data_IF_419931991469
#
_entry.id   IF_419931991469
#
_cell.length_a   1.000
_cell.length_b   1.000
_cell.length_c   1.000
_cell.angle_alpha   90.00
_cell.angle_beta   90.00
_cell.angle_gamma   90.00
#
_symmetry.space_group_name_H-M   'P 1'
#
loop_
_entity.id
_entity.type
_entity.pdbx_description
1 polymer ?
#
# COMPACT_ATOMS: atom_id res chain seq x y z
N UNK A 1 4.06 -20.10 21.30
CA UNK A 1 3.62 -21.34 22.13
C UNK A 1 3.01 -22.20 20.95
N UNK A 2 3.28 -23.49 20.42
CA UNK A 2 3.42 -24.08 19.74
C UNK A 2 2.17 -25.36 19.63
N UNK A 3 1.04 -25.43 17.87
CA UNK A 3 -0.31 -26.22 18.09
C UNK A 3 0.29 -27.43 18.33
N UNK A 4 1.29 -28.34 18.44
CA UNK A 4 1.90 -29.43 18.42
C UNK A 4 1.07 -29.95 19.68
N UNK A 5 0.71 -29.64 20.71
CA UNK A 5 0.34 -30.22 22.21
C UNK A 5 -1.26 -30.61 22.31
N UNK A 6 -1.90 -30.19 21.10
CA UNK A 6 -3.49 -30.85 20.99
C UNK A 6 -3.68 -32.26 20.73
N UNK A 7 -2.65 -32.48 19.79
CA UNK A 7 -2.62 -33.46 18.99
C UNK A 7 -2.05 -35.12 19.77
N UNK A 8 -1.04 -34.07 20.87
CA UNK A 8 -0.90 -35.67 21.60
C UNK A 8 -2.00 -36.28 22.64
N UNK A 9 -2.33 -34.89 22.93
CA UNK A 9 -3.40 -35.55 24.19
C UNK A 9 -4.63 -36.39 23.60
N UNK A 10 -4.76 -36.00 22.27
CA UNK A 10 -6.08 -36.95 21.62
C UNK A 10 -5.13 -38.53 21.46
N UNK A 11 -4.00 -38.65 21.21
CA UNK A 11 -3.53 -39.88 20.85
C UNK A 11 -3.67 -40.51 22.30
N UNK A 12 -3.20 -39.62 23.34
CA UNK A 12 -3.35 -40.41 24.87
C UNK A 12 -4.49 -40.95 25.38
N UNK A 13 -5.50 -39.88 25.36
CA UNK A 13 -6.89 -40.14 25.50
C UNK A 13 -7.64 -41.62 24.25
N UNK A 14 -6.97 -42.04 23.74
CA UNK A 14 -7.62 -42.82 22.71
C UNK A 14 -6.67 -44.11 23.45
N UNK A 15 -5.43 -44.46 23.82
CA UNK A 15 -4.92 -45.29 24.60
C UNK A 15 -5.54 -45.48 26.07
N UNK A 16 -6.64 -45.23 27.07
CA UNK A 16 -6.82 -45.13 28.46
C UNK A 16 -8.31 -45.55 28.08
N UNK A 17 -8.77 -45.65 27.13
CA UNK A 17 -10.62 -46.05 27.20
C UNK A 17 -10.73 -46.90 26.56
N UNK A 18 -10.07 -48.26 27.11
CA UNK A 18 -10.37 -49.89 26.67
C UNK A 18 -10.19 -50.52 28.21
N UNK A 19 -11.17 -50.43 28.64
CA UNK A 19 -11.37 -51.39 29.74
C UNK A 19 -12.78 -52.02 29.85
N UNK A 20 -13.23 -53.28 29.36
CA UNK A 20 -14.79 -54.26 29.35
C UNK A 20 -16.04 -52.70 29.26
N UNK A 21 -16.87 -53.29 27.97
CA UNK A 21 -18.28 -53.19 27.60
C UNK A 21 -18.34 -53.61 26.25
N UNK A 22 -19.43 -54.52 26.15
CA UNK A 22 -19.16 -55.34 25.18
C UNK A 22 -20.54 -54.55 23.88
N UNK A 23 -20.01 -53.62 23.70
CA UNK A 23 -19.86 -52.99 21.93
C UNK A 23 -19.40 -52.03 21.82
N UNK A 24 -18.68 -52.48 20.61
CA UNK A 24 -17.94 -52.03 19.61
C UNK A 24 -17.39 -53.02 18.72
N UNK A 25 -17.72 -52.98 17.50
CA UNK A 25 -16.45 -53.90 16.32
C UNK A 25 -16.03 -52.52 15.94
N UNK A 26 -14.18 -52.72 15.40
CA UNK A 26 -13.51 -52.19 15.24
C UNK A 26 -12.98 -51.15 16.50
N UNK A 27 -11.35 -51.74 17.01
CA UNK A 27 -10.69 -51.42 17.33
C UNK A 27 -8.97 -52.65 16.56
N UNK A 28 -8.37 -51.38 15.58
CA UNK A 28 -7.37 -52.47 15.30
C UNK A 28 -6.59 -53.17 16.28
N UNK A 29 -6.05 -54.08 16.01
CA UNK A 29 -4.98 -55.09 16.18
C UNK A 29 -3.70 -54.39 16.69
N UNK A 30 -2.93 -54.33 17.91
CA UNK A 30 -1.77 -53.89 17.98
C UNK A 30 -0.85 -54.61 16.71
N UNK A 31 -0.84 -55.05 16.25
CA UNK A 31 -0.31 -55.61 14.96
C UNK A 31 -0.51 -55.05 13.81
N UNK A 32 -1.72 -54.64 13.62
CA UNK A 32 -1.98 -53.65 12.22
C UNK A 32 -1.28 -52.59 12.36
N UNK A 33 -1.88 -51.94 13.87
CA UNK A 33 -0.59 -50.50 14.11
C UNK A 33 0.30 -50.29 13.64
N UNK A 34 1.29 -51.69 14.17
CA UNK A 34 2.60 -51.22 13.83
C UNK A 34 3.13 -51.83 12.66
N UNK A 35 1.94 -52.22 11.32
CA UNK A 35 2.29 -52.18 10.30
C UNK A 35 1.53 -51.24 9.70
N UNK A 36 0.79 -50.29 10.19
CA UNK A 36 0.55 -49.22 9.25
C UNK A 36 1.67 -48.31 9.64
N UNK A 37 2.16 -47.89 11.26
CA UNK A 37 3.46 -47.27 11.20
C UNK A 37 4.28 -47.42 10.52
N UNK A 38 4.67 -48.55 9.68
CA UNK A 38 5.87 -48.83 9.26
C UNK A 38 5.71 -48.41 7.82
N UNK A 39 4.62 -48.89 7.09
CA UNK A 39 4.34 -48.11 6.09
C UNK A 39 4.37 -46.68 5.89
N UNK A 40 3.68 -45.86 6.75
CA UNK A 40 4.17 -44.83 6.84
C UNK A 40 5.72 -43.91 6.96
N UNK A 41 6.16 -44.74 7.81
CA UNK A 41 8.14 -44.42 7.68
C UNK A 41 8.57 -45.04 6.52
N UNK A 42 8.20 -45.96 5.75
CA UNK A 42 8.82 -46.04 4.55
C UNK A 42 8.29 -45.03 3.04
N UNK A 43 6.81 -44.48 3.76
CA UNK A 43 6.33 -43.44 2.69
C UNK A 43 7.36 -42.14 3.17
N UNK A 44 7.88 -41.53 4.67
CA UNK A 44 8.12 -40.28 4.60
C UNK A 44 9.69 -40.70 4.12
N UNK A 45 10.10 -42.49 4.03
CA UNK A 45 11.72 -42.13 3.75
C UNK A 45 11.95 -41.81 2.02
N UNK A 46 11.06 -42.58 1.07
CA UNK A 46 10.56 -41.86 0.30
C UNK A 46 10.42 -40.99 -0.29
N UNK A 47 9.95 -40.13 0.41
CA UNK A 47 9.80 -38.42 0.27
C UNK A 47 11.04 -37.54 0.72
N UNK A 48 11.63 -38.33 1.59
CA UNK A 48 13.15 -37.63 1.77
C UNK A 48 14.03 -37.63 0.46
N UNK A 49 13.69 -39.25 0.23
CA UNK A 49 14.76 -39.37 -1.35
C UNK A 49 14.54 -38.78 -2.78
N UNK A 50 13.14 -38.45 -2.60
CA UNK A 50 12.81 -37.70 -3.78
C UNK A 50 12.96 -36.47 -3.52
N UNK A 51 12.97 -35.99 -2.34
CA UNK A 51 13.41 -34.17 -2.41
C UNK A 51 15.04 -33.65 -2.19
N UNK A 52 15.75 -34.73 -1.31
CA UNK A 52 17.14 -34.53 -1.76
C UNK A 52 17.62 -35.01 -3.26
N UNK A 53 16.96 -35.80 -4.52
CA UNK A 53 17.28 -35.85 -5.38
C UNK A 53 16.73 -34.98 -6.51
N UNK A 54 15.60 -33.89 -6.03
CA UNK A 54 14.73 -32.54 -6.10
C UNK A 54 16.36 -31.80 -6.24
N UNK A 55 17.14 -31.35 -5.35
CA UNK A 55 17.93 -30.84 -4.09
C UNK A 55 19.33 -30.62 -5.13
N UNK A 56 19.54 -32.20 -5.42
CA UNK A 56 20.56 -32.50 -6.05
C UNK A 56 20.26 -31.84 -7.71
N UNK A 57 19.42 -32.11 -8.61
CA UNK A 57 18.84 -31.63 -9.80
C UNK A 57 19.16 -30.20 -9.83
N UNK A 58 18.39 -29.67 -8.77
CA UNK A 58 18.56 -27.43 -8.57
C UNK A 58 19.88 -27.41 -8.59
N UNK A 59 20.93 -27.86 -7.55
CA UNK A 59 22.06 -27.46 -7.97
C UNK A 59 22.85 -27.84 -9.08
N UNK A 60 22.42 -28.57 -9.84
CA UNK A 60 22.94 -28.90 -11.35
C UNK A 60 22.45 -27.99 -11.85
N UNK A 61 21.13 -27.87 -12.39
CA UNK A 61 20.78 -26.75 -13.23
C UNK A 61 21.76 -25.23 -12.61
N UNK A 62 21.24 -25.33 -11.19
CA UNK A 62 22.32 -23.75 -10.70
C UNK A 62 23.52 -23.75 -11.26
N UNK A 63 24.76 -24.70 -11.36
CA UNK A 63 26.30 -24.93 -11.76
C UNK A 63 26.06 -24.90 -13.72
N UNK A 64 25.21 -25.14 -13.70
CA UNK A 64 24.90 -25.76 -15.65
C UNK A 64 24.27 -23.71 -16.21
N UNK A 65 23.95 -22.81 -15.09
CA UNK A 65 23.44 -21.73 -15.54
C UNK A 65 24.85 -20.48 -15.24
N UNK A 66 25.46 -20.86 -14.28
CA UNK A 66 26.60 -19.94 -13.67
C UNK A 66 27.79 -20.33 -14.77
N UNK A 67 27.94 -21.45 -15.36
CA UNK A 67 28.99 -21.69 -16.43
C UNK A 67 28.29 -21.05 -17.60
N UNK A 68 27.32 -20.71 -17.88
CA UNK A 68 26.29 -19.76 -18.97
C UNK A 68 26.64 -18.82 -19.07
N UNK A 69 26.54 -18.45 -17.84
CA UNK A 69 26.90 -17.34 -17.32
C UNK A 69 28.39 -16.38 -17.83
N UNK A 70 29.71 -17.30 -17.27
CA UNK A 70 30.61 -17.40 -17.30
C UNK A 70 31.39 -17.41 -18.40
N UNK A 71 30.84 -17.60 -19.88
CA UNK A 71 30.77 -18.08 -20.95
C UNK A 71 30.46 -17.10 -21.69
N UNK A 72 29.74 -15.84 -21.06
CA UNK A 72 29.13 -14.71 -22.43
C UNK A 72 30.44 -14.46 -22.63
N UNK A 73 30.70 -14.03 -23.70
CA UNK A 73 31.49 -13.01 -24.46
C UNK A 73 30.74 -11.70 -24.52
N UNK A 74 31.53 -10.78 -25.00
CA UNK A 74 31.70 -9.13 -24.12
C UNK A 74 30.09 -8.45 -25.09
N UNK A 75 29.33 -8.08 -23.83
CA UNK A 75 28.14 -7.20 -24.11
C UNK A 75 28.59 -5.83 -25.16
N UNK A 76 28.03 -5.69 -26.28
CA UNK A 76 28.25 -4.24 -27.02
C UNK A 76 28.17 -3.43 -25.85
N UNK A 77 29.45 -2.46 -26.19
CA UNK A 77 29.39 -1.48 -24.94
C UNK A 77 28.26 -0.48 -25.07
N UNK A 78 27.47 -0.76 -23.83
CA UNK A 78 26.37 -0.12 -23.20
C UNK A 78 26.64 1.48 -23.58
N UNK A 79 25.84 2.37 -24.40
CA UNK A 79 26.15 4.06 -24.23
C UNK A 79 25.63 4.40 -22.87
N UNK A 80 26.10 4.97 -22.39
CA UNK A 80 25.87 5.91 -21.25
C UNK A 80 26.07 7.07 -21.28
N UNK A 81 25.04 7.87 -20.89
CA UNK A 81 25.31 9.61 -20.87
C UNK A 81 26.22 10.03 -19.17
N UNK A 82 25.97 10.86 -19.17
CA UNK A 82 26.70 11.08 -17.93
C UNK A 82 26.03 11.59 -16.37
N UNK A 83 26.30 11.35 -15.72
CA UNK A 83 25.52 11.14 -14.20
C UNK A 83 25.18 12.67 -14.14
N UNK A 84 23.64 12.95 -14.31
CA UNK A 84 23.16 14.34 -13.62
C UNK A 84 23.25 14.73 -12.42
N UNK A 85 24.02 15.81 -11.89
CA UNK A 85 23.73 16.29 -10.56
C UNK A 85 22.16 16.76 -10.16
N UNK A 86 21.92 16.71 -8.71
CA UNK A 86 20.89 17.63 -8.49
C UNK A 86 20.72 18.86 -8.22
N UNK A 87 19.72 19.55 -9.02
CA UNK A 87 19.78 21.47 -8.47
C UNK A 87 20.07 21.78 -7.20
N UNK A 88 20.70 22.31 -6.83
CA UNK A 88 20.34 23.54 -6.02
C UNK A 88 19.12 23.90 -5.79
N UNK A 89 18.51 23.51 -4.17
CA UNK A 89 17.20 23.65 -4.05
C UNK A 89 16.00 23.05 -4.96
N UNK A 90 16.91 22.06 -5.15
CA UNK A 90 15.09 20.91 -6.73
C UNK A 90 16.16 19.65 -6.54
N UNK A 91 14.69 18.61 -6.18
CA UNK A 91 14.88 17.34 -6.34
C UNK A 91 15.08 16.85 -7.84
N UNK A 92 15.88 15.74 -8.21
CA UNK A 92 16.50 14.94 -9.21
C UNK A 92 15.09 13.35 -9.24
N UNK A 93 14.64 12.74 -10.19
CA UNK A 93 13.72 11.35 -10.14
C UNK A 93 14.53 10.98 -11.59
N UNK A 94 15.02 9.99 -11.38
CA UNK A 94 15.61 8.65 -12.24
C UNK A 94 17.02 8.83 -11.88
N UNK A 95 17.53 7.60 -11.72
CA UNK A 95 18.88 7.58 -11.17
C UNK A 95 19.71 6.56 -12.46
N UNK A 96 18.64 6.32 -13.58
CA UNK A 96 19.35 5.80 -15.11
C UNK A 96 19.68 6.32 -16.13
N UNK A 97 20.91 6.22 -16.68
CA UNK A 97 21.11 7.26 -17.83
C UNK A 97 22.01 6.26 -18.96
N UNK A 98 21.20 5.22 -19.56
CA UNK A 98 20.75 4.60 -20.66
C UNK A 98 20.43 5.37 -21.78
N UNK A 99 20.58 5.03 -22.74
CA UNK A 99 19.67 5.50 -24.21
C UNK A 99 18.26 5.35 -23.79
N UNK A 100 17.27 6.50 -23.93
CA UNK A 100 16.22 6.52 -23.62
C UNK A 100 15.68 6.60 -22.47
N UNK A 101 16.24 6.51 -21.36
CA UNK A 101 16.30 7.17 -20.12
C UNK A 101 15.90 8.37 -20.21
N UNK A 102 14.82 9.09 -19.44
CA UNK A 102 14.87 10.24 -19.01
C UNK A 102 14.85 10.63 -17.23
N UNK A 103 15.10 11.67 -17.25
CA UNK A 103 15.33 12.16 -15.86
C UNK A 103 14.50 13.37 -15.69
N UNK A 104 13.74 14.08 -14.79
CA UNK A 104 13.45 15.37 -14.45
C UNK A 104 13.62 15.83 -13.12
N UNK A 105 13.50 16.74 -13.05
CA UNK A 105 13.97 17.38 -11.87
C UNK A 105 12.71 19.03 -11.61
N UNK A 106 12.14 18.52 -10.19
CA UNK A 106 11.33 20.20 -9.49
C UNK A 106 12.18 20.97 -8.69
N UNK A 107 11.64 22.23 -8.10
CA UNK A 107 12.25 23.10 -7.43
C UNK A 107 11.52 23.16 -6.05
N UNK A 108 12.35 22.83 -4.95
CA UNK A 108 11.77 23.13 -3.72
C UNK A 108 10.59 24.39 -3.58
N UNK A 109 9.18 24.45 -2.99
CA UNK A 109 8.68 25.46 -2.90
C UNK A 109 9.16 26.68 -2.64
N UNK A 110 8.93 27.69 -3.50
CA UNK A 110 9.98 29.03 -3.58
C UNK A 110 10.42 29.42 -4.45
N UNK A 111 11.14 28.76 -5.19
CA UNK A 111 12.00 28.44 -6.43
C UNK A 111 11.05 28.27 -7.98
N UNK A 112 11.73 29.04 -9.37
CA UNK A 112 11.30 28.83 -9.85
C UNK A 112 12.06 27.75 -10.91
N UNK A 113 11.59 27.08 -11.90
CA UNK A 113 12.48 26.47 -12.71
C UNK A 113 13.20 27.01 -13.85
N UNK A 114 14.26 27.41 -14.29
CA UNK A 114 14.70 27.57 -15.41
C UNK A 114 15.38 26.95 -15.71
N UNK A 115 15.51 26.35 -17.67
CA UNK A 115 15.91 25.41 -18.10
C UNK A 115 15.03 24.28 -18.31
N UNK A 116 15.48 23.01 -18.88
CA UNK A 116 14.51 21.80 -18.97
C UNK A 116 14.22 21.36 -18.07
N UNK A 117 12.55 21.06 -17.54
CA UNK A 117 12.18 19.97 -16.39
C UNK A 117 12.21 18.74 -16.76
N UNK A 118 12.68 18.45 -17.70
CA UNK A 118 13.16 17.23 -18.44
C UNK A 118 14.27 16.80 -19.22
N UNK A 119 15.04 15.74 -19.27
CA UNK A 119 15.94 15.64 -19.86
C UNK A 119 16.38 13.87 -20.29
N UNK A 120 16.54 13.58 -21.58
CA UNK A 120 16.25 12.29 -22.24
C UNK A 120 18.02 12.07 -22.97
N UNK A 121 18.46 10.89 -22.25
CA UNK A 121 19.79 10.66 -22.80
C UNK A 121 19.66 9.53 -24.26
N UNK A 122 20.27 10.27 -25.02
CA UNK A 122 20.55 10.27 -26.89
C UNK A 122 21.35 8.82 -27.03
N UNK A 123 21.47 8.27 -27.81
CA UNK A 123 22.67 7.22 -28.34
C UNK A 123 23.50 7.77 -28.90
N UNK A 124 23.87 9.09 -28.86
CA UNK A 124 25.89 9.97 -28.77
C UNK A 124 26.08 9.92 -27.59
N UNK A 125 25.52 9.18 -26.35
CA UNK A 125 26.05 9.70 -24.76
C UNK A 125 25.78 11.26 -24.16
N UNK A 126 24.81 11.92 -25.13
CA UNK A 126 24.58 13.18 -24.54
C UNK A 126 22.74 13.13 -24.12
N UNK A 127 22.74 14.12 -23.10
CA UNK A 127 21.49 14.60 -22.41
C UNK A 127 20.28 16.08 -23.49
N UNK A 128 19.50 15.63 -23.51
CA UNK A 128 18.63 16.90 -23.99
C UNK A 128 18.30 17.83 -23.22
N UNK A 129 17.79 19.19 -24.16
CA UNK A 129 17.42 19.69 -23.00
C UNK A 129 18.99 21.29 -22.54
N UNK A 130 18.41 21.96 -21.70
CA UNK A 130 19.40 22.55 -20.93
C UNK A 130 19.59 22.47 -19.73
N UNK A 131 20.37 22.67 -19.35
CA UNK A 131 20.64 22.33 -17.38
C UNK A 131 19.65 23.09 -16.70
N UNK A 132 19.05 22.28 -16.06
CA UNK A 132 18.28 22.79 -14.62
C UNK A 132 18.53 23.74 -13.68
N UNK A 133 18.37 25.23 -13.60
CA UNK A 133 18.59 25.87 -12.22
C UNK A 133 17.21 25.90 -11.50
N UNK A 134 17.18 26.08 -9.97
CA UNK A 134 16.10 26.41 -9.47
C UNK A 134 16.83 27.70 -8.96
N UNK A 135 16.20 29.19 -9.97
CA UNK A 135 16.02 30.41 -8.92
C UNK A 135 14.94 30.56 -8.26
N UNK A 136 15.14 31.37 -7.36
CA UNK A 136 14.39 32.16 -6.02
C UNK A 136 13.72 33.14 -6.69
N UNK A 137 12.18 33.24 -6.35
CA UNK A 137 11.68 34.55 -6.59
C UNK A 137 11.91 35.37 -6.09
N UNK A 138 12.41 36.51 -6.30
CA UNK A 138 12.62 37.79 -5.77
C UNK A 138 11.78 38.42 -4.59
N UNK A 139 12.58 37.91 -3.37
CA UNK A 139 12.22 38.42 -1.83
C UNK A 139 11.81 39.80 -1.60
N UNK A 140 11.08 40.20 -0.56
CA UNK A 140 10.01 40.82 0.28
C UNK A 140 9.10 41.79 -0.64
N UNK A 141 7.96 40.71 -1.24
CA UNK A 141 6.81 41.37 -1.64
C UNK A 141 6.08 41.97 -0.14
N UNK A 142 5.13 43.06 -0.23
CA UNK A 142 4.90 43.77 0.77
C UNK A 142 3.70 43.42 1.70
N UNK A 143 3.53 41.97 1.69
CA UNK A 143 2.49 41.12 1.72
C UNK A 143 3.06 40.10 2.91
N UNK A 144 4.31 39.92 3.14
CA UNK A 144 4.91 38.47 3.54
C UNK A 144 5.08 38.84 5.35
N UNK A 145 5.40 39.86 5.34
CA UNK A 145 5.61 40.09 7.21
C UNK A 145 4.17 40.85 7.61
N UNK A 146 3.26 40.42 8.21
CA UNK A 146 2.07 41.10 8.91
C UNK A 146 2.32 41.87 10.21
N UNK A 147 1.49 42.76 10.29
CA UNK A 147 1.06 43.37 11.54
C UNK A 147 2.52 44.69 11.88
N UNK A 148 2.47 45.19 10.66
CA UNK A 148 3.87 46.06 11.28
C UNK A 148 5.33 45.35 11.09
N UNK A 149 5.70 44.23 10.69
CA UNK A 149 7.05 43.41 10.63
C UNK A 149 7.50 43.86 9.61
N UNK A 150 8.74 44.63 9.86
CA UNK A 150 10.21 44.43 8.76
C UNK A 150 10.62 43.69 8.08
N UNK A 151 10.37 43.48 6.76
CA UNK A 151 11.18 42.44 6.40
C UNK A 151 12.30 43.08 5.75
N UNK A 152 13.74 41.66 6.21
CA UNK A 152 14.87 41.89 6.06
C UNK A 152 15.18 41.12 5.12
N UNK A 153 15.79 41.37 4.03
CA UNK A 153 16.87 40.07 3.59
C UNK A 153 18.16 39.87 4.19
N UNK A 154 18.06 38.53 4.62
CA UNK A 154 19.49 38.07 5.08
C UNK A 154 20.32 36.91 4.95
N UNK A 155 20.34 36.82 3.06
CA UNK A 155 21.22 36.43 2.46
C UNK A 155 20.09 35.45 1.18
N UNK A 156 20.28 34.56 1.46
CA UNK A 156 19.05 33.66 0.08
C UNK A 156 18.07 33.58 1.15
N UNK A 157 17.21 34.27 1.93
CA UNK A 157 16.08 33.93 2.54
C UNK A 157 15.85 35.13 3.25
N UNK A 158 14.53 35.36 3.38
CA UNK A 158 13.89 36.72 4.50
C UNK A 158 13.39 36.58 6.21
N UNK A 159 13.58 37.52 6.41
CA UNK A 159 13.66 37.38 7.74
C UNK A 159 12.44 38.30 7.93
N UNK A 160 11.52 38.20 8.28
CA UNK A 160 10.68 39.39 9.43
C UNK A 160 11.39 39.53 10.88
N UNK A 161 10.93 40.97 10.90
CA UNK A 161 11.76 41.83 12.26
C UNK A 161 10.00 42.40 12.72
N UNK A 162 10.03 41.24 13.85
CA UNK A 162 8.20 41.76 14.22
C UNK A 162 8.73 42.67 15.77
N UNK A 163 7.20 43.26 15.54
CA UNK A 163 7.35 44.58 16.83
C UNK A 163 6.98 43.95 17.78
N UNK A 164 7.09 44.55 19.06
CA UNK A 164 6.95 44.00 20.70
C UNK A 164 6.04 43.20 21.18
N UNK A 165 5.02 43.42 20.37
CA UNK A 165 3.39 42.16 20.53
C UNK A 165 3.81 40.94 19.60
N UNK A 166 4.69 41.20 18.87
CA UNK A 166 4.27 40.23 17.52
C UNK A 166 5.55 39.11 17.36
N UNK A 167 5.42 37.96 17.20
CA UNK A 167 6.16 36.73 17.09
C UNK A 167 5.62 35.86 15.75
N UNK A 168 6.37 34.59 15.65
CA UNK A 168 6.10 34.05 13.84
C UNK A 168 7.19 34.19 12.95
N UNK A 169 7.15 33.33 12.08
CA UNK A 169 8.05 33.88 10.69
C UNK A 169 7.64 35.03 10.04
N UNK A 170 6.35 35.62 10.05
CA UNK A 170 6.22 36.42 9.14
C UNK A 170 5.42 37.53 10.67
N UNK A 171 5.50 37.42 11.87
CA UNK A 171 4.71 38.29 12.91
C UNK A 171 3.13 38.39 12.66
N UNK A 172 2.92 36.59 11.90
CA UNK A 172 1.11 36.55 12.50
C UNK A 172 0.85 36.55 13.72
N UNK A 173 1.72 35.55 14.59
CA UNK A 173 1.48 35.64 16.00
C UNK A 173 1.22 36.97 16.95
N UNK A 174 0.49 37.38 17.63
CA UNK A 174 0.54 38.13 18.69
C UNK A 174 1.24 37.43 19.52
N UNK A 175 2.20 38.42 20.16
CA UNK A 175 3.19 37.53 21.83
C UNK A 175 1.94 37.48 22.56
N UNK A 176 1.78 36.87 22.75
CA UNK A 176 0.57 35.75 23.92
C UNK A 176 0.74 36.05 24.93
N UNK A 177 0.71 36.97 26.07
CA UNK A 177 0.86 36.99 27.57
C UNK A 177 -0.14 36.40 28.26
N UNK A 178 -1.12 35.80 27.71
CA UNK A 178 -2.66 34.89 28.20
C UNK A 178 -2.23 33.92 27.33
N UNK A 179 -2.40 32.72 28.69
CA UNK A 179 -2.48 31.26 27.58
C UNK A 179 -3.48 31.25 26.96
N UNK A 180 -3.69 30.02 25.95
CA UNK A 180 -4.33 30.03 24.42
C UNK A 180 -5.69 29.69 24.59
N UNK A 181 -6.69 30.39 24.08
CA UNK A 181 -8.05 29.88 24.26
C UNK A 181 -8.44 28.77 24.19
N UNK A 182 -7.73 27.93 24.20
CA UNK A 182 -8.20 25.89 24.11
C UNK A 182 -7.80 25.98 25.62
N UNK A 183 -7.43 26.33 26.42
CA UNK A 183 -7.90 26.27 28.07
C UNK A 183 -8.88 25.80 28.83
N UNK A 184 -9.29 24.68 29.07
CA UNK A 184 -10.79 24.82 29.46
C UNK A 184 -9.95 25.22 31.07
N UNK A 185 -10.68 26.90 31.05
CA UNK A 185 -10.15 27.45 32.29
C UNK A 185 -12.07 26.72 33.22
N UNK A 186 -11.80 26.17 34.19
CA UNK A 186 -12.52 25.48 35.17
C UNK A 186 -12.68 24.65 35.31
N UNK A 187 -12.26 22.92 34.46
CA UNK A 187 -12.99 21.79 35.04
C UNK A 187 -11.51 21.28 35.44
N UNK A 188 -12.19 21.01 36.68
CA UNK A 188 -11.25 20.41 37.73
C UNK A 188 -10.61 18.83 37.30
N UNK A 189 -11.20 18.53 36.14
CA UNK A 189 -10.30 17.18 35.06
C UNK A 189 -9.44 17.90 34.66
N UNK A 190 -8.95 18.97 33.96
CA UNK A 190 -8.12 19.78 32.94
C UNK A 190 -7.41 20.50 33.83
N UNK A 191 -7.63 21.01 35.27
CA UNK A 191 -6.93 22.22 35.87
C UNK A 191 -6.35 21.43 37.28
N UNK A 192 -5.26 21.58 37.59
CA UNK A 192 -5.02 21.02 39.30
C UNK A 192 -4.09 22.52 39.53
N UNK A 193 -3.21 22.09 41.07
CA UNK A 193 -2.41 23.06 41.41
C UNK A 193 -1.16 22.56 41.29
N UNK A 194 -0.19 23.58 41.04
CA UNK A 194 1.38 23.41 40.64
C UNK A 194 1.95 22.44 42.13
N UNK A 195 3.02 22.06 41.93
CA UNK A 195 4.20 21.54 42.88
C UNK A 195 5.05 22.71 43.01
N UNK A 196 5.19 22.71 44.40
CA UNK A 196 5.81 24.30 44.95
C UNK A 196 6.75 23.59 45.75
N UNK A 197 8.43 23.61 45.50
CA UNK A 197 9.52 23.62 46.97
C UNK A 197 9.63 24.70 47.13
N UNK A 198 10.28 24.98 48.58
CA UNK A 198 10.81 26.46 49.29
C UNK A 198 12.09 26.09 49.17
N UNK A 199 13.14 26.71 48.57
CA UNK A 199 14.39 27.02 48.96
C UNK A 199 14.80 28.18 48.95
N UNK A 200 15.45 28.38 50.62
CA UNK A 200 16.50 29.59 51.35
C UNK A 200 16.01 30.87 50.45
N UNK A 201 14.75 31.26 50.29
CA UNK A 201 13.95 32.58 50.24
C UNK A 201 13.73 32.42 48.45
N UNK A 202 13.18 31.10 47.94
CA UNK A 202 13.29 31.29 46.40
C UNK A 202 12.03 30.17 46.33
N UNK A 203 10.60 30.33 46.17
CA UNK A 203 9.75 29.55 45.39
C UNK A 203 9.82 28.92 44.41
N UNK A 204 10.00 27.30 43.70
CA UNK A 204 10.14 26.98 42.41
C UNK A 204 8.81 26.01 42.22
N UNK A 205 7.91 26.15 41.40
CA UNK A 205 6.78 25.69 41.46
C UNK A 205 6.84 24.87 39.98
N UNK A 206 6.26 23.70 39.74
CA UNK A 206 6.32 23.32 38.81
C UNK A 206 5.08 22.11 38.24
N UNK A 207 4.69 22.07 36.92
CA UNK A 207 3.77 21.13 37.10
C UNK A 207 4.09 19.93 36.08
N UNK A 208 2.91 18.77 36.69
CA UNK A 208 3.11 17.83 36.12
C UNK A 208 3.19 17.67 34.37
N UNK A 209 3.58 16.58 33.79
CA UNK A 209 4.22 16.19 32.31
C UNK A 209 2.37 16.24 31.14
N UNK A 210 2.55 17.17 30.60
CA UNK A 210 1.35 17.15 29.60
C UNK A 210 0.59 18.43 30.25
N UNK A 211 0.66 19.44 31.21
CA UNK A 211 0.35 20.65 31.67
C UNK A 211 1.29 21.81 31.54
N UNK A 212 0.50 22.79 31.29
CA UNK A 212 1.53 24.19 31.16
C UNK A 212 1.16 25.08 32.74
N UNK A 213 2.07 25.44 33.23
CA UNK A 213 1.71 26.65 34.07
C UNK A 213 0.94 28.29 33.37
N UNK A 214 -0.06 28.29 34.19
CA UNK A 214 -0.49 29.82 33.89
C UNK A 214 -0.91 30.59 34.70
N UNK A 215 -1.21 31.50 35.24
CA UNK A 215 -1.01 33.08 35.86
C UNK A 215 0.00 33.62 36.15
N UNK A 216 -0.29 34.14 37.43
CA UNK A 216 0.58 34.92 37.91
C UNK A 216 1.54 34.07 39.72
N UNK A 217 2.16 34.42 40.22
CA UNK A 217 3.78 33.77 41.30
C UNK A 217 2.81 33.26 42.81
N UNK A 218 1.64 33.98 42.74
CA UNK A 218 0.28 33.83 43.76
C UNK A 218 -0.41 33.04 43.09
N UNK A 219 -1.02 33.10 42.45
CA UNK A 219 -1.91 31.78 41.61
C UNK A 219 -1.78 31.17 40.77
N UNK A 220 -0.53 30.70 40.31
CA UNK A 220 -0.05 30.17 39.15
C UNK A 220 -1.33 28.66 39.57
N UNK A 221 -1.82 27.97 37.98
CA UNK A 221 -2.12 26.71 37.78
C UNK A 221 -1.90 26.34 36.59
N UNK A 222 -1.72 24.73 36.96
CA UNK A 222 -1.70 24.15 35.98
C UNK A 222 -2.97 23.48 35.02
N UNK A 223 -2.47 24.20 33.59
CA UNK A 223 -3.77 23.51 32.69
C UNK A 223 -3.72 22.40 31.76
N UNK A 224 -4.38 21.59 31.11
CA UNK A 224 -3.63 20.34 30.11
C UNK A 224 -3.29 21.30 29.01
N UNK A 225 -2.44 20.33 28.41
CA UNK A 225 -2.18 20.82 27.43
C UNK A 225 -2.75 20.28 26.41
N UNK A 226 -3.50 20.61 25.38
CA UNK A 226 -4.97 19.66 24.07
C UNK A 226 -3.81 19.71 23.39
N UNK A 227 -3.14 18.27 23.28
CA UNK A 227 -2.13 18.01 22.55
C UNK A 227 -3.08 17.43 20.99
N UNK A 228 -4.21 17.77 21.03
CA UNK A 228 -5.04 17.40 19.75
C UNK A 228 -5.14 18.09 18.85
N UNK A 229 -4.99 19.60 20.34
CA UNK A 229 -5.49 20.95 19.07
C UNK A 229 -4.16 21.11 18.70
N UNK A 230 -3.09 21.49 19.64
CA UNK A 230 -1.57 21.43 19.49
C UNK A 230 -1.05 21.27 17.67
N UNK A 231 -1.59 19.79 17.55
CA UNK A 231 -1.06 18.98 16.22
C UNK A 231 -2.45 18.86 14.65
N UNK A 232 -2.99 19.60 15.59
CA UNK A 232 -4.22 20.29 14.28
C UNK A 232 -3.57 21.31 13.28
N UNK A 233 -2.77 22.07 13.64
CA UNK A 233 -2.36 22.70 13.06
C UNK A 233 -1.75 22.71 11.76
N UNK A 234 -2.42 24.09 10.68
CA UNK A 234 -1.73 23.19 9.00
C UNK A 234 -0.25 23.04 9.22
N UNK A 235 0.14 22.63 8.94
CA UNK A 235 1.78 21.66 8.61
C UNK A 235 2.37 21.30 9.88
N UNK A 236 1.70 20.57 10.74
CA UNK A 236 2.40 19.20 11.38
C UNK A 236 1.90 17.96 10.81
N UNK A 237 2.74 17.21 11.30
CA UNK A 237 2.65 15.70 11.09
C UNK A 237 1.51 15.32 11.83
N UNK A 238 0.42 14.88 11.28
CA UNK A 238 -0.71 14.31 12.15
C UNK A 238 -0.66 13.62 13.37
N UNK A 239 -1.00 13.82 14.87
CA UNK A 239 -0.73 12.97 15.77
C UNK A 239 -1.61 11.73 15.43
N UNK A 240 -2.50 11.89 15.47
CA UNK A 240 -3.42 10.06 14.92
C UNK A 240 -3.76 10.71 13.60
N UNK A 241 -3.96 8.69 13.06
CA UNK A 241 -4.25 8.36 11.86
C UNK A 241 -5.69 8.84 11.90
N UNK A 242 -6.59 8.76 12.55
CA UNK A 242 -8.13 9.01 12.38
C UNK A 242 -8.48 10.24 13.81
N UNK A 243 -8.66 10.06 14.84
CA UNK A 243 -9.79 10.64 15.63
C UNK A 243 -8.49 10.98 16.98
N UNK A 244 -8.35 11.99 17.17
CA UNK A 244 -7.44 12.38 18.71
C UNK A 244 -8.57 12.87 19.95
N UNK A 245 -8.31 11.96 20.97
CA UNK A 245 -8.94 12.39 22.13
C UNK A 245 -8.33 12.58 23.08
N UNK A 246 -8.52 14.28 23.49
CA UNK A 246 -7.98 14.29 24.98
C UNK A 246 -8.08 14.22 25.90
N UNK A 247 -6.93 14.02 27.05
CA UNK A 247 -7.65 13.27 28.34
C UNK A 247 -6.44 14.08 29.42
N UNK A 248 -7.08 14.11 30.66
CA UNK A 248 -6.27 14.81 31.54
C UNK A 248 -4.25 14.78 31.32
N UNK A 249 -3.70 15.37 31.27
CA UNK A 249 -2.44 15.09 30.97
C UNK A 249 -1.65 14.44 29.69
N UNK A 250 -2.47 14.40 29.06
CA UNK A 250 -2.01 13.14 27.80
C UNK A 250 -3.52 13.11 26.50
N UNK A 251 -3.21 12.55 25.71
CA UNK A 251 -4.30 12.05 24.42
C UNK A 251 -4.26 10.35 24.82
N UNK A 252 -5.53 10.25 23.78
CA UNK A 252 -5.29 8.66 23.12
C UNK A 252 -6.21 8.75 21.56
N UNK A 253 -5.33 7.80 20.88
CA UNK A 253 -5.93 7.77 19.46
C UNK A 253 -7.14 6.59 19.57
N UNK A 254 -8.15 7.35 18.50
CA UNK A 254 -9.47 5.91 18.45
C UNK A 254 -9.39 5.88 16.93
N UNK A 255 -10.04 4.73 16.49
CA UNK A 255 -10.02 4.55 15.27
C UNK A 255 -11.59 4.26 14.92
N UNK A 256 -11.62 4.50 13.17
CA UNK A 256 -13.66 4.61 13.25
C UNK A 256 -13.70 2.84 13.30
N UNK A 257 -14.82 2.42 12.80
CA UNK A 257 -15.48 1.12 12.76
C UNK A 257 -14.93 0.54 12.02
N UNK A 258 -14.51 -0.78 12.14
CA UNK A 258 -13.81 -1.93 11.22
C UNK A 258 -12.24 -1.80 11.51
N UNK A 259 -12.04 -0.74 12.41
CA UNK A 259 -10.36 -0.68 12.26
C UNK A 259 -10.10 -0.52 14.04
N UNK A 260 -8.97 -1.25 14.17
CA UNK A 260 -8.03 -1.42 15.48
C UNK A 260 -7.04 -0.32 15.57
N UNK A 261 -6.87 0.27 16.80
CA UNK A 261 -5.06 1.11 17.43
C UNK A 261 -4.81 -0.05 17.31
N UNK A 262 -3.33 0.41 16.38
CA UNK A 262 -2.20 -0.66 15.78
C UNK A 262 -1.14 -0.28 17.50
N UNK A 263 -0.12 -1.09 17.33
CA UNK A 263 0.94 -1.36 18.49
C UNK A 263 1.46 0.15 19.05
N UNK A 264 1.60 1.08 17.92
CA UNK A 264 2.04 2.59 18.14
C UNK A 264 1.30 3.42 19.09
N UNK A 265 -0.28 3.13 19.21
CA UNK A 265 -0.66 4.01 19.76
C UNK A 265 -1.47 5.00 18.95
N UNK A 266 -1.61 4.92 17.64
CA UNK A 266 -1.41 6.32 16.45
C UNK A 266 -2.22 6.00 15.07
N UNK A 267 -1.85 4.70 14.69
CA UNK A 267 -1.66 4.28 13.57
C UNK A 267 -3.13 3.28 13.18
N UNK A 268 -4.27 3.30 12.14
CA UNK A 268 -5.28 2.52 12.20
C UNK A 268 -4.95 1.06 11.31
N UNK A 269 -5.59 0.18 11.79
CA UNK A 269 -5.38 -0.56 11.09
C UNK A 269 -6.44 -1.88 10.80
N UNK A 270 -7.17 -1.80 9.52
CA UNK A 270 -8.10 -2.85 9.12
C UNK A 270 -8.16 -4.16 10.14
N UNK A 271 -9.72 -4.37 10.14
CA UNK A 271 -9.83 -5.71 11.06
C UNK A 271 -10.66 -6.37 9.79
N UNK A 272 -9.77 -7.27 9.38
CA UNK A 272 -9.80 -8.75 8.01
C UNK A 272 -10.70 -9.53 9.05
N UNK A 273 -11.99 -9.38 8.69
CA UNK A 273 -13.05 -10.31 9.52
C UNK A 273 -13.21 -11.59 8.47
N UNK A 274 -12.68 -11.79 7.54
CA UNK A 274 -12.68 -12.95 6.42
C UNK A 274 -11.58 -13.89 7.28
N UNK A 275 -10.27 -13.30 7.76
CA UNK A 275 -9.36 -14.34 8.44
C UNK A 275 -9.63 -13.99 9.87
N UNK A 276 -10.70 -13.35 10.15
CA UNK A 276 -10.65 -13.89 11.68
C UNK A 276 -12.27 -14.41 11.90
N UNK A 277 -12.79 -15.16 10.61
CA UNK A 277 -14.03 -15.62 10.44
C UNK A 277 -15.44 -15.24 10.83
N UNK A 278 -15.15 -13.60 11.38
CA UNK A 278 -16.27 -12.55 11.81
C UNK A 278 -17.29 -11.87 10.80
N UNK A 279 -16.62 -12.55 9.69
CA UNK A 279 -18.13 -12.14 8.40
C UNK A 279 -19.19 -12.96 8.49
N UNK A 280 -20.72 -12.08 8.09
CA UNK A 280 -21.64 -13.13 8.16
C UNK A 280 -22.38 -13.70 6.32
N UNK A 281 -21.37 -14.30 5.72
CA UNK A 281 -21.24 -14.67 4.53
C UNK A 281 -22.62 -16.25 4.21
N UNK A 282 -23.10 -16.09 3.59
CA UNK A 282 -24.03 -17.44 3.38
C UNK A 282 -23.08 -18.20 2.88
N UNK A 283 -23.54 -19.75 2.66
CA UNK A 283 -22.83 -20.63 2.29
C UNK A 283 -22.71 -20.55 0.63
N UNK A 284 -21.40 -20.93 0.31
CA UNK A 284 -21.33 -20.57 -1.46
C UNK A 284 -20.82 -19.01 -1.91
N UNK A 285 -20.90 -18.37 -0.99
CA UNK A 285 -20.17 -17.19 -0.77
C UNK A 285 -18.97 -17.29 -0.49
N UNK A 286 -17.85 -16.18 -1.25
CA UNK A 286 -16.65 -15.90 -0.67
C UNK A 286 -16.31 -14.59 -0.23
N UNK A 287 -15.38 -14.41 1.05
CA UNK A 287 -15.35 -13.13 1.30
C UNK A 287 -13.89 -12.89 1.01
N UNK A 288 -14.60 -10.87 0.85
CA UNK A 288 -13.29 -10.24 0.42
C UNK A 288 -13.40 -8.89 1.42
N UNK A 289 -12.09 -9.24 1.88
CA UNK A 289 -11.67 -8.21 3.17
C UNK A 289 -11.38 -7.06 2.03
N UNK A 290 -11.92 -5.43 2.59
CA UNK A 290 -12.29 -4.20 2.52
C UNK A 290 -11.91 -3.23 3.64
N UNK A 291 -11.54 -1.67 3.24
CA UNK A 291 -11.24 -1.16 4.17
C UNK A 291 -12.62 -0.34 5.32
N UNK A 292 -12.06 -0.99 6.05
CA UNK A 292 -13.40 -0.91 7.17
C UNK A 292 -14.32 -2.25 7.35
N UNK A 293 -14.66 -2.83 6.76
CA UNK A 293 -15.14 -3.88 6.62
C UNK A 293 -15.34 -5.21 5.76
N UNK A 294 -16.00 -6.00 5.25
CA UNK A 294 -15.84 -7.06 3.98
C UNK A 294 -17.14 -7.06 3.52
N UNK A 295 -16.90 -7.75 2.36
CA UNK A 295 -17.78 -8.03 1.19
C UNK A 295 -17.90 -9.44 0.60
N UNK A 296 -19.15 -10.52 0.35
CA UNK A 296 -19.55 -11.64 0.08
C UNK A 296 -19.71 -11.70 -1.36
N UNK A 297 -19.00 -12.16 -1.84
CA UNK A 297 -19.40 -11.95 -3.37
C UNK A 297 -19.41 -13.81 -4.07
N UNK A 298 -20.22 -13.73 -5.20
CA UNK A 298 -20.32 -14.69 -5.61
C UNK A 298 -20.21 -14.31 -7.35
N UNK A 299 -18.87 -14.39 -7.98
CA UNK A 299 -18.97 -13.82 -9.35
C UNK A 299 -19.78 -15.47 -10.11
N UNK A 300 -20.90 -14.94 -10.78
CA UNK A 300 -21.32 -16.17 -12.05
C UNK A 300 -20.55 -15.77 -13.13
N UNK A 301 -20.14 -16.59 -13.81
CA UNK A 301 -20.74 -17.00 -15.36
C UNK A 301 -21.26 -15.89 -16.52
N UNK A 302 -21.00 -15.52 -17.82
CA UNK A 302 -21.80 -15.16 -17.96
C UNK A 302 -23.03 -16.10 -18.67
N UNK A 303 -24.12 -15.76 -18.72
CA UNK A 303 -25.37 -16.42 -19.74
C UNK A 303 -24.85 -16.68 -20.40
N UNK A 304 -25.19 -18.28 -20.86
CA UNK A 304 -25.40 -18.56 -22.52
C UNK A 304 -25.94 -17.58 -23.26
N UNK A 305 -25.33 -17.51 -24.74
CA UNK A 305 -25.86 -16.49 -25.47
C UNK A 305 -25.47 -17.27 -26.90
N UNK A 306 -26.45 -17.52 -27.76
CA UNK A 306 -26.26 -18.32 -28.84
C UNK A 306 -25.15 -19.30 -28.88
N UNK A 307 -24.38 -19.58 -29.76
CA UNK A 307 -23.15 -20.80 -29.53
C UNK A 307 -21.76 -20.19 -28.52
N UNK A 308 -22.30 -19.56 -27.44
CA UNK A 308 -21.37 -19.45 -26.45
C UNK A 308 -21.80 -19.40 -25.42
N UNK A 309 -20.86 -20.52 -24.44
CA UNK A 309 -21.23 -20.59 -23.06
C UNK A 309 -20.31 -21.04 -22.15
N UNK A 310 -19.97 -20.79 -21.18
CA UNK A 310 -19.16 -20.79 -20.29
C UNK A 310 -19.51 -21.74 -18.64
N UNK A 311 -18.40 -22.27 -18.80
CA UNK A 311 -18.05 -23.12 -17.10
C UNK A 311 -16.90 -22.52 -16.57
N UNK A 312 -17.57 -23.08 -14.95
CA UNK A 312 -16.85 -21.94 -13.68
C UNK A 312 -15.65 -22.75 -13.76
N UNK A 313 -14.37 -22.84 -13.46
CA UNK A 313 -13.27 -23.84 -13.71
C UNK A 313 -12.62 -23.50 -12.34
N UNK A 314 -13.06 -22.00 -11.47
CA UNK A 314 -12.89 -21.84 -10.50
C UNK A 314 -13.91 -20.53 -9.17
N UNK A 315 -13.60 -20.61 -8.36
CA UNK A 315 -14.60 -19.77 -7.27
C UNK A 315 -14.12 -18.10 -7.84
N UNK A 316 -13.49 -18.04 -9.28
CA UNK A 316 -13.06 -16.45 -10.13
C UNK A 316 -12.84 -16.55 -11.21
N UNK A 317 -12.83 -17.59 -11.68
CA UNK A 317 -12.77 -18.10 -12.69
C UNK A 317 -13.29 -18.76 -13.50
N UNK A 318 -13.76 -18.32 -15.14
CA UNK A 318 -14.49 -19.30 -16.23
C UNK A 318 -14.14 -19.27 -17.18
N UNK A 319 -14.40 -20.45 -18.04
CA UNK A 319 -13.57 -20.81 -19.20
C UNK A 319 -14.59 -21.12 -20.13
N UNK A 320 -14.48 -20.50 -21.30
CA UNK A 320 -15.95 -20.54 -22.49
C UNK A 320 -15.34 -22.22 -22.77
N UNK A 321 -16.73 -22.92 -23.06
CA UNK A 321 -16.89 -24.25 -23.58
C UNK A 321 -16.39 -24.07 -25.54
N UNK A 322 -15.80 -25.18 -25.79
CA UNK A 322 -15.64 -25.48 -26.88
C UNK A 322 -16.60 -24.84 -28.09
N UNK A 323 -15.85 -24.14 -29.15
CA UNK A 323 -16.94 -23.37 -29.81
C UNK A 323 -17.17 -24.46 -31.39
N UNK A 324 -18.33 -24.70 -32.01
CA UNK A 324 -18.43 -24.71 -32.96
C UNK A 324 -17.87 -24.31 -34.43
N UNK A 325 -17.29 -25.05 -35.23
CA UNK A 325 -16.44 -24.42 -36.11
C UNK A 325 -16.99 -23.09 -37.00
N UNK A 326 -17.96 -22.98 -37.08
CA UNK A 326 -18.54 -22.12 -38.14
C UNK A 326 -19.04 -20.98 -37.50
N UNK A 327 -18.97 -20.61 -36.09
CA UNK A 327 -19.55 -19.57 -35.29
C UNK A 327 -18.26 -18.74 -34.80
N UNK A 328 -17.95 -18.32 -35.56
CA UNK A 328 -17.15 -16.84 -35.43
C UNK A 328 -17.08 -15.80 -34.22
N UNK A 329 -18.54 -15.62 -34.37
CA UNK A 329 -18.49 -14.86 -32.94
C UNK A 329 -18.10 -15.29 -31.80
N UNK A 330 -18.41 -16.85 -31.49
CA UNK A 330 -17.74 -17.69 -30.93
C UNK A 330 -16.51 -17.89 -30.05
N UNK A 331 -15.81 -17.53 -31.31
CA UNK A 331 -14.25 -17.86 -31.82
C UNK A 331 -13.70 -16.37 -31.10
N UNK A 332 -13.84 -15.35 -31.07
CA UNK A 332 -13.36 -13.74 -30.44
C UNK A 332 -14.02 -13.21 -29.40
N UNK A 333 -14.97 -14.88 -28.52
CA UNK A 333 -15.49 -14.20 -27.58
C UNK A 333 -14.75 -14.44 -26.50
N UNK A 334 -14.41 -14.33 -25.09
CA UNK A 334 -13.83 -14.19 -24.37
C UNK A 334 -13.33 -15.46 -24.14
N UNK A 335 -11.46 -16.17 -24.04
CA UNK A 335 -11.68 -17.60 -23.76
C UNK A 335 -11.52 -17.95 -22.52
N UNK A 336 -11.70 -16.94 -21.46
CA UNK A 336 -11.20 -17.14 -19.97
C UNK A 336 -12.16 -15.73 -19.70
N UNK A 337 -12.62 -15.84 -18.54
CA UNK A 337 -13.08 -14.95 -17.93
C UNK A 337 -12.87 -14.47 -16.21
N UNK A 338 -11.83 -13.52 -15.76
CA UNK A 338 -11.42 -14.01 -14.44
C UNK A 338 -12.17 -12.51 -13.33
N UNK A 339 -11.82 -12.57 -12.16
CA UNK A 339 -12.53 -11.72 -11.44
C UNK A 339 -11.76 -11.63 -10.43
N UNK A 340 -11.77 -9.84 -10.44
CA UNK A 340 -10.62 -9.46 -9.09
C UNK A 340 -11.14 -8.76 -8.63
N UNK A 341 -10.74 -8.18 -6.87
CA UNK A 341 -11.16 -7.38 -5.94
C UNK A 341 -10.54 -6.81 -5.71
N UNK A 342 -10.19 -5.91 -5.59
CA UNK A 342 -9.56 -5.01 -4.90
C UNK A 342 -9.91 -3.30 -4.46
N UNK A 343 -9.31 -4.04 -2.81
CA UNK A 343 -9.70 -2.61 -1.98
C UNK A 343 -8.52 -1.59 -2.01
N UNK A 344 -9.36 -0.48 -1.84
CA UNK A 344 -8.50 0.62 -2.11
C UNK A 344 -8.77 2.21 -1.17
N UNK A 345 -7.72 2.43 -0.65
CA UNK A 345 -8.09 3.92 0.31
C UNK A 345 -8.19 4.86 -1.02
N UNK A 346 -9.18 6.33 -0.07
CA UNK A 346 -9.60 7.11 -0.89
C UNK A 346 -8.70 8.24 -2.14
N UNK A 347 -7.08 8.54 -0.89
CA UNK A 347 -6.73 8.91 -1.54
C UNK A 347 -5.23 8.64 -2.27
N UNK A 348 -5.42 7.73 -3.18
CA UNK A 348 -4.59 7.01 -3.69
C UNK A 348 -3.95 8.17 -4.88
N UNK A 349 -2.17 7.98 -4.58
CA UNK A 349 -1.34 9.28 -5.26
C UNK A 349 -1.56 8.48 -6.88
N UNK A 350 -1.87 9.50 -7.82
CA UNK A 350 -1.97 9.17 -9.24
C UNK A 350 -1.10 10.17 -9.85
N UNK A 351 -0.37 9.11 -10.83
CA UNK A 351 -0.84 7.76 -11.42
C UNK A 351 -0.42 6.41 -10.80
N UNK A 352 -1.32 5.54 -10.56
CA UNK A 352 -0.77 4.41 -10.19
C UNK A 352 -1.14 2.78 -10.60
N UNK A 353 -0.28 2.20 -10.63
CA UNK A 353 -0.57 1.13 -11.48
C UNK A 353 -1.47 0.25 -10.36
N UNK A 354 -2.75 -0.37 -10.57
CA UNK A 354 -3.49 -1.18 -9.94
C UNK A 354 -3.87 -2.30 -10.21
N UNK A 355 -3.33 -2.81 -11.68
CA UNK A 355 -3.61 -4.37 -11.90
C UNK A 355 -2.84 -4.41 -13.09
N UNK A 356 -2.04 -5.79 -12.89
CA UNK A 356 -1.39 -6.18 -14.18
C UNK A 356 -1.60 -7.60 -14.87
N UNK A 357 -1.49 -7.42 -16.14
CA UNK A 357 -2.00 -8.60 -17.05
C UNK A 357 -0.85 -9.29 -17.97
N UNK A 358 -0.33 -10.42 -17.49
CA UNK A 358 1.19 -10.82 -18.43
C UNK A 358 0.60 -12.63 -18.69
N UNK A 359 1.44 -12.67 -19.86
CA UNK A 359 1.33 -14.09 -20.21
C UNK A 359 2.23 -15.31 -19.98
N UNK A 360 2.04 -16.03 -19.31
CA UNK A 360 3.41 -17.20 -18.80
C UNK A 360 3.93 -17.90 -20.16
N UNK A 361 5.19 -17.61 -20.37
CA UNK A 361 5.36 -18.49 -21.75
C UNK A 361 5.75 -20.04 -21.30
N UNK A 362 4.95 -21.06 -21.59
CA UNK A 362 5.76 -21.99 -21.18
C UNK A 362 6.86 -22.40 -21.97
N UNK A 363 7.58 -23.05 -21.40
CA UNK A 363 8.94 -23.53 -21.82
C UNK A 363 8.99 -24.61 -22.91
N UNK A 364 9.56 -24.11 -24.04
CA UNK A 364 9.77 -24.72 -25.72
C UNK A 364 8.59 -23.93 -26.65
N UNK A 365 7.85 -23.53 -26.10
CA UNK A 365 6.60 -22.93 -26.81
C UNK A 365 6.99 -21.12 -27.63
N UNK A 366 6.96 -21.38 -28.77
CA UNK A 366 7.27 -20.05 -29.02
C UNK A 366 5.35 -19.18 -28.29
N UNK A 367 5.81 -18.32 -27.70
CA UNK A 367 5.08 -17.38 -27.04
C UNK A 367 4.36 -16.72 -28.30
N UNK A 368 3.11 -16.05 -27.72
CA UNK A 368 2.39 -15.09 -28.64
C UNK A 368 3.35 -13.97 -28.93
N UNK A 369 3.24 -13.97 -30.19
CA UNK A 369 4.80 -12.88 -31.23
C UNK A 369 3.69 -11.20 -30.41
N UNK A 370 2.43 -11.31 -30.48
CA UNK A 370 2.35 -9.75 -30.18
C UNK A 370 0.61 -10.62 -29.23
N UNK A 371 0.89 -9.20 -27.96
CA UNK A 371 -0.47 -9.07 -27.16
C UNK A 371 -0.97 -7.33 -27.82
N UNK A 372 -2.37 -7.49 -27.13
CA UNK A 372 -2.68 -5.99 -27.09
C UNK A 372 -3.85 -5.98 -25.92
N UNK A 373 -3.71 -4.93 -25.35
CA UNK A 373 -4.53 -4.74 -23.97
C UNK A 373 -5.51 -3.72 -24.54
N UNK A 374 -6.91 -3.73 -23.98
CA UNK A 374 -7.31 -2.94 -23.73
C UNK A 374 -8.66 -2.74 -22.47
N UNK A 375 -9.13 -1.55 -22.73
CA UNK A 375 -10.53 -1.39 -21.48
C UNK A 375 -12.12 -1.48 -22.32
N UNK A 376 -12.31 -3.09 -21.79
CA UNK A 376 -13.40 -3.13 -23.05
C UNK A 376 -15.23 -2.43 -22.41
N UNK A 377 -14.92 -2.05 -20.96
CA UNK A 377 -15.83 -1.79 -20.02
C UNK A 377 -15.57 -1.17 -18.47
N UNK A 378 -16.78 -0.36 -18.08
CA UNK A 378 -16.52 0.79 -16.59
C UNK A 378 -15.62 1.54 -16.69
N UNK A 379 -15.00 2.45 -18.06
CA UNK A 379 -14.14 3.54 -17.90
C UNK A 379 -15.10 4.77 -18.79
N UNK A 380 -16.41 4.59 -18.22
CA UNK A 380 -17.53 5.85 -19.02
C UNK A 380 -16.34 7.51 -18.77
N UNK A 381 -15.85 7.62 -17.26
CA UNK A 381 -15.31 8.54 -16.88
C UNK A 381 -13.91 9.10 -17.18
N UNK A 382 -12.92 7.91 -17.50
CA UNK A 382 -11.37 8.31 -18.10
C UNK A 382 -11.07 7.82 -17.44
N UNK A 383 -11.25 7.58 -16.07
CA UNK A 383 -10.54 7.26 -14.60
C UNK A 383 -9.51 6.30 -15.18
N UNK A 384 -8.78 5.66 -15.69
CA UNK A 384 -8.34 4.19 -15.82
C UNK A 384 -7.63 4.23 -17.61
N UNK A 385 -6.38 3.87 -17.41
CA UNK A 385 -5.75 3.79 -18.88
C UNK A 385 -5.29 2.52 -18.91
N UNK A 386 -5.19 1.92 -19.87
CA UNK A 386 -4.65 0.25 -20.12
C UNK A 386 -3.27 0.29 -20.45
N UNK A 387 -2.01 0.35 -19.84
CA UNK A 387 -0.63 0.54 -20.62
C UNK A 387 -0.28 -0.76 -20.94
N UNK A 388 0.74 -0.48 -22.09
CA UNK A 388 1.69 -1.89 -21.93
C UNK A 388 3.03 -1.45 -21.70
N UNK A 389 3.25 -2.05 -20.39
CA UNK A 389 4.58 -2.43 -20.04
C UNK A 389 5.89 -2.42 -20.76
N UNK A 390 5.27 -3.47 -21.03
CA UNK A 390 6.86 -4.58 -21.38
C UNK A 390 5.94 -5.44 -22.80
N UNK A 391 6.67 -6.33 -23.59
CA UNK A 391 5.98 -7.09 -24.49
C UNK A 391 4.95 -8.00 -24.33
N UNK A 392 4.65 -8.66 -22.99
CA UNK A 392 4.16 -9.14 -22.37
C UNK A 392 3.16 -8.95 -20.90
N UNK A 393 3.22 -7.49 -21.14
CA UNK A 393 2.20 -7.48 -19.35
C UNK A 393 1.86 -5.70 -19.90
N UNK A 394 0.73 -6.01 -19.54
CA UNK A 394 -0.22 -4.84 -19.60
C UNK A 394 -0.61 -4.09 -18.52
N UNK A 395 -0.68 -2.81 -17.96
CA UNK A 395 -1.30 -2.36 -16.76
C UNK A 395 -2.02 -1.18 -16.87
N UNK A 396 -3.10 -1.65 -15.75
CA UNK A 396 -4.27 -0.90 -15.68
C UNK A 396 -3.69 -0.16 -14.58
N UNK A 397 -3.76 1.47 -15.30
CA UNK A 397 -3.29 2.50 -14.40
C UNK A 397 -4.79 3.85 -13.74
N UNK A 398 -4.53 3.73 -12.66
CA UNK A 398 -5.65 5.40 -12.49
C UNK A 398 -5.21 6.06 -12.98
N UNK A 399 -5.54 7.08 -12.99
CA UNK A 399 -4.83 7.86 -13.44
C UNK A 399 -5.68 9.80 -13.07
N UNK A 400 -6.80 9.49 -12.44
CA UNK A 400 -7.86 10.16 -11.17
C UNK A 400 -8.05 10.01 -10.00
N UNK A 401 -8.00 10.57 -9.31
CA UNK A 401 -8.06 10.08 -8.17
C UNK A 401 -9.82 9.55 -7.82
N UNK A 402 -10.42 8.47 -6.63
CA UNK A 402 -11.80 8.01 -6.96
C UNK A 402 -12.17 8.57 -5.25
N UNK A 403 -12.95 9.28 -5.07
CA UNK A 403 -13.48 9.20 -3.73
C UNK A 403 -14.63 8.33 -3.09
N UNK A 404 -14.21 7.72 -2.10
CA UNK A 404 -15.16 6.88 -1.76
C UNK A 404 -16.12 7.61 -0.35
N UNK A 405 -16.63 6.72 -0.25
CA UNK A 405 -17.05 5.37 -0.17
C UNK A 405 -17.79 4.89 -1.40
N UNK A 406 -16.96 4.28 -2.38
CA UNK A 406 -17.80 3.72 -3.65
C UNK A 406 -17.25 2.04 -4.27
N UNK A 407 -18.18 1.62 -4.76
CA UNK A 407 -17.42 0.10 -5.72
C UNK A 407 -17.45 0.24 -7.48
N UNK A 408 -16.49 0.55 -7.78
CA UNK A 408 -16.61 0.37 -9.09
C UNK A 408 -16.40 -0.64 -10.05
N UNK A 409 -16.70 -1.27 -11.17
CA UNK A 409 -15.78 -2.18 -12.10
C UNK A 409 -15.72 -1.43 -13.05
N UNK A 410 -14.19 -2.19 -13.59
CA UNK A 410 -13.72 -2.03 -14.82
C UNK A 410 -13.06 -3.49 -15.41
N UNK A 411 -13.90 -3.57 -16.73
CA UNK A 411 -13.38 -4.95 -17.22
C UNK A 411 -12.08 -4.51 -18.42
N UNK A 412 -10.94 -5.04 -18.60
CA UNK A 412 -10.20 -5.07 -18.97
C UNK A 412 -9.85 -6.45 -19.82
N UNK A 413 -9.22 -6.30 -21.13
CA UNK A 413 -9.01 -7.46 -21.77
C UNK A 413 -7.52 -7.50 -22.65
N UNK A 414 -7.20 -8.85 -22.32
CA UNK A 414 -5.78 -9.33 -23.25
C UNK A 414 -6.10 -10.07 -24.56
N UNK A 415 -5.56 -9.62 -25.68
CA UNK A 415 -5.73 -10.46 -26.94
C UNK A 415 -4.64 -10.93 -27.50
N UNK A 416 -4.51 -12.27 -27.78
CA UNK A 416 -3.08 -13.25 -28.22
C UNK A 416 -3.24 -13.19 -29.58
N UNK A 417 -2.23 -13.03 -30.15
CA UNK A 417 -1.69 -13.08 -31.67
C UNK A 417 -0.41 -13.78 -31.95
N UNK A 418 -0.78 -14.38 -32.79
CA UNK A 418 0.40 -14.92 -33.75
C UNK A 418 0.49 -15.32 -35.43
N UNK A 419 1.66 -14.65 -35.70
CA UNK A 419 1.76 -14.19 -37.03
C UNK A 419 0.77 -13.45 -37.98
N UNK A 420 -0.22 -12.16 -36.91
CA UNK A 420 -1.46 -11.50 -36.95
C UNK A 420 -2.62 -12.22 -37.47
N UNK A 421 -2.76 -13.17 -36.57
CA UNK A 421 -4.00 -13.56 -36.63
C UNK A 421 -4.53 -13.96 -35.32
N UNK A 422 -5.77 -13.70 -35.10
CA UNK A 422 -6.20 -13.75 -33.11
C UNK A 422 -6.43 -14.98 -32.91
N UNK A 423 -5.34 -15.50 -31.90
CA UNK A 423 -5.63 -16.76 -31.23
C UNK A 423 -6.79 -17.03 -30.06
N UNK A 424 -6.23 -15.49 -29.01
CA UNK A 424 -7.42 -16.27 -27.81
C UNK A 424 -7.41 -14.57 -27.63
N UNK A 425 -9.11 -14.49 -26.50
CA UNK A 425 -9.11 -12.77 -25.70
C UNK A 425 -9.49 -13.82 -23.75
N UNK A 426 -8.30 -12.81 -23.41
CA UNK A 426 -8.52 -13.33 -21.74
C UNK A 426 -9.24 -11.82 -21.41
N UNK A 427 -10.31 -11.83 -20.84
CA UNK A 427 -10.95 -10.88 -19.97
C UNK A 427 -11.22 -10.76 -18.49
N UNK A 428 -10.46 -9.90 -17.89
CA UNK A 428 -10.43 -10.18 -16.30
C UNK A 428 -11.91 -8.20 -16.18
N UNK A 429 -12.50 -9.00 -14.80
CA UNK A 429 -13.78 -7.99 -14.69
C UNK A 429 -12.72 -7.65 -12.93
N UNK A 430 -12.53 -6.20 -12.83
CA UNK A 430 -11.58 -5.81 -11.75
C UNK A 430 -12.97 -5.04 -10.93
N UNK A 431 -13.17 -5.16 -10.10
CA UNK A 431 -14.10 -4.28 -8.91
C UNK A 431 -13.33 -4.19 -7.69
N UNK A 432 -13.48 -2.64 -7.60
CA UNK A 432 -12.49 -1.99 -6.84
C UNK A 432 -13.58 -1.04 -5.79
N UNK A 433 -13.13 -1.66 -4.62
CA UNK A 433 -13.59 -1.26 -3.10
C UNK A 433 -12.89 0.20 -2.65
N UNK A 434 -13.32 1.42 -2.81
CA UNK A 434 -12.82 2.18 -2.26
C UNK A 434 -13.25 2.55 -1.20
N UNK A 435 -12.77 2.96 0.05
CA UNK A 435 -12.75 3.47 1.12
C UNK A 435 -12.84 4.67 1.61
N UNK A 436 -14.08 5.05 2.30
CA UNK A 436 -14.06 6.20 3.05
C UNK A 436 -13.01 6.91 3.23
N UNK A 437 -11.71 6.38 4.08
CA UNK A 437 -10.87 6.28 4.57
C UNK A 437 -9.20 6.63 3.35
N UNK A 438 -8.77 7.26 3.74
CA UNK A 438 -7.71 7.70 2.82
C UNK A 438 -6.70 6.58 3.09
N UNK A 439 -6.51 5.54 4.37
CA UNK A 439 -5.47 4.71 4.70
C UNK A 439 -5.62 3.47 4.83
#
# INVERSE_FOLDING_TARGET
MMPGLQYSLFLFFCLTSCQESPASQSCLNKQQLLATVRQMQQFLKGQETRFVEGIRHMKHRLTTLQNTLTKAAPEPQAVFCPVLEVPLHGKKFGTKNMVDHEVHFICNPGFQLTGSSSRMCQPNGTWTGEATQCKGVSECTPHFCQNGGTCVNEGEQYKCICSKDWTGSNCQYQTQTVPPTWSVTNDPGFSRKPRCAKFDHMQQCSCEAGFHMSGTSENSICQDVNECKVYKLEGAPGLCMHTCINIPGSYHCSCPTGYRLFSDGKSCEDIDECVLLLHNCTTGTMCINTGGGFQCVNPECPKPNGNVSYVKTSPFQCERNPCPMDSRSCHYAPKTISFHYLPLPSNLVTPTPLFRMATASAPGRPGPDSLRFGIVGGNSRGHFVMQRSDRQTGELILTQSLQGPQATQVEVDMSEYLGRSFQAKHVSKITLFVSAYEF
#
